data_IF_477884173391
#
_entry.id   IF_477884173391
#
_cell.length_a   1.000
_cell.length_b   1.000
_cell.length_c   1.000
_cell.angle_alpha   90.00
_cell.angle_beta   90.00
_cell.angle_gamma   90.00
#
_symmetry.space_group_name_H-M   'P 1'
#
loop_
_entity.id
_entity.type
_entity.pdbx_description
1 polymer ?
#
# COMPACT_ATOMS: atom_id res chain seq x y z
N UNK A 1 -2.02 0.57 -22.64
CA UNK A 1 -2.54 1.02 -21.63
C UNK A 1 -1.28 2.11 -21.02
N UNK A 2 -1.67 3.82 -21.36
CA UNK A 2 -0.59 4.42 -20.77
C UNK A 2 -0.96 4.03 -18.97
N UNK A 3 0.84 4.22 -18.82
CA UNK A 3 0.67 4.49 -16.97
C UNK A 3 -0.15 5.76 -16.18
N UNK A 4 -1.31 4.92 -15.43
CA UNK A 4 -2.64 5.42 -15.18
C UNK A 4 -2.46 5.30 -13.45
N UNK A 5 -2.81 5.90 -12.41
CA UNK A 5 -2.62 5.76 -10.80
C UNK A 5 -0.89 5.88 -10.48
N UNK A 6 0.11 6.70 -11.10
CA UNK A 6 1.31 6.68 -10.98
C UNK A 6 1.09 8.30 -9.49
N UNK A 7 1.66 7.98 -8.68
CA UNK A 7 1.53 9.39 -7.38
C UNK A 7 3.13 8.96 -7.44
N UNK A 8 3.52 10.61 -6.99
CA UNK A 8 4.56 11.26 -6.49
C UNK A 8 4.30 11.24 -5.25
N UNK A 9 3.22 11.88 -4.54
CA UNK A 9 2.61 12.30 -3.35
C UNK A 9 1.78 11.49 -3.37
N UNK A 10 1.84 10.86 -1.81
CA UNK A 10 1.05 9.84 -1.22
C UNK A 10 0.31 10.34 0.46
N UNK A 11 -0.79 10.96 0.13
CA UNK A 11 -1.67 11.03 1.66
C UNK A 11 -2.65 10.14 2.30
N UNK A 12 -2.37 8.78 1.90
CA UNK A 12 -3.22 7.89 2.37
C UNK A 12 -2.32 7.07 3.79
N UNK A 13 -1.08 7.65 4.11
CA UNK A 13 -0.74 7.00 5.34
C UNK A 13 -0.41 8.09 6.24
N UNK A 14 -0.50 7.76 7.50
CA UNK A 14 -0.78 8.93 8.79
C UNK A 14 0.02 10.50 8.58
N UNK A 15 1.36 9.72 7.44
CA UNK A 15 2.20 11.55 7.68
C UNK A 15 2.73 11.04 5.70
N UNK A 16 2.28 12.47 4.89
CA UNK A 16 2.57 12.08 3.58
C UNK A 16 3.62 11.69 3.15
N UNK A 17 3.30 10.78 2.51
CA UNK A 17 4.65 10.22 1.63
C UNK A 17 5.27 10.99 0.33
N UNK A 18 6.36 11.06 0.43
CA UNK A 18 6.37 11.41 -1.59
C UNK A 18 7.47 10.15 -2.04
N UNK A 19 7.00 10.08 -3.50
CA UNK A 19 7.90 8.67 -3.97
C UNK A 19 8.58 9.11 -4.95
N UNK A 20 9.86 8.91 -5.02
CA UNK A 20 10.55 8.87 -6.61
C UNK A 20 12.23 7.99 -6.65
N UNK A 21 11.52 7.17 -7.72
CA UNK A 21 10.16 7.83 -8.67
C UNK A 21 9.16 7.16 -8.52
N UNK A 22 7.83 7.76 -9.15
CA UNK A 22 6.65 7.56 -8.80
C UNK A 22 6.00 6.31 -8.48
N UNK A 23 4.83 6.25 -7.72
CA UNK A 23 4.70 4.40 -7.79
C UNK A 23 3.10 4.14 -8.17
N UNK A 24 2.49 3.01 -8.57
CA UNK A 24 0.96 2.91 -8.80
C UNK A 24 0.19 2.80 -7.60
N UNK A 25 -0.98 3.61 -7.62
CA UNK A 25 -1.29 3.15 -6.44
C UNK A 25 -2.33 1.88 -6.50
N UNK A 26 -2.36 1.19 -7.77
CA UNK A 26 -3.58 0.37 -7.86
C UNK A 26 -2.52 -0.63 -9.42
N UNK A 27 -2.90 -1.97 -9.75
CA UNK A 27 -2.13 -2.74 -10.85
C UNK A 27 -2.65 -1.87 -11.97
N UNK A 28 -1.26 -1.75 -12.70
CA UNK A 28 -0.71 -1.44 -13.89
C UNK A 28 -1.68 -1.89 -15.03
N UNK A 29 -2.30 -3.32 -15.18
CA UNK A 29 -3.23 -3.88 -16.01
C UNK A 29 -3.99 -4.49 -14.98
N UNK A 30 -5.11 -4.52 -15.62
CA UNK A 30 -6.91 -5.11 -14.63
C UNK A 30 -6.65 -6.78 -15.20
N UNK A 31 -5.19 -7.34 -14.48
CA UNK A 31 -5.75 -9.25 -15.66
C UNK A 31 -5.35 -9.57 -13.84
N UNK A 32 -6.30 -10.67 -13.82
CA UNK A 32 -6.33 -11.73 -12.52
C UNK A 32 -5.24 -12.10 -11.92
N UNK A 33 -3.88 -12.14 -12.88
CA UNK A 33 -2.43 -12.84 -12.60
C UNK A 33 -1.25 -12.30 -12.65
N UNK A 34 -1.59 -10.57 -12.56
CA UNK A 34 -0.35 -9.65 -12.96
C UNK A 34 -0.31 -9.71 -11.98
N UNK A 35 1.41 -9.57 -11.48
CA UNK A 35 2.57 -9.23 -10.46
C UNK A 35 3.41 -8.20 -10.99
N UNK A 36 3.95 -7.60 -9.86
CA UNK A 36 5.14 -6.75 -10.34
C UNK A 36 5.36 -5.90 -8.98
N UNK A 37 7.25 -6.28 -9.15
CA UNK A 37 7.65 -5.37 -8.12
C UNK A 37 8.19 -3.93 -8.50
N UNK A 38 7.98 -2.82 -7.70
CA UNK A 38 8.40 -1.31 -7.41
C UNK A 38 9.77 -1.36 -6.62
N UNK A 39 10.62 -0.80 -7.20
CA UNK A 39 11.51 -0.68 -6.28
C UNK A 39 11.72 1.47 -6.32
N UNK A 40 11.37 1.90 -5.26
CA UNK A 40 11.54 3.36 -5.19
C UNK A 40 12.17 3.63 -4.13
N UNK A 41 12.86 5.61 -3.80
CA UNK A 41 12.45 5.66 -2.77
C UNK A 41 11.87 6.98 -2.32
N UNK A 42 11.94 6.82 -0.58
CA UNK A 42 10.49 7.84 -0.50
C UNK A 42 10.90 8.84 0.95
N UNK A 43 10.10 9.88 1.01
CA UNK A 43 10.30 10.59 2.30
C UNK A 43 9.39 11.48 2.63
N UNK A 44 9.60 11.47 3.84
CA UNK A 44 8.07 11.95 5.35
C UNK A 44 8.08 13.24 4.50
N UNK A 45 6.51 14.17 4.70
CA UNK A 45 6.58 15.17 4.69
C UNK A 45 7.09 15.89 5.74
N UNK A 46 7.56 16.82 6.10
CA UNK A 46 7.73 17.58 7.23
C UNK A 46 9.27 17.16 8.37
N UNK A 47 10.02 16.46 7.52
CA UNK A 47 11.15 15.52 7.60
C UNK A 47 12.26 15.72 6.99
N UNK A 48 13.43 15.71 7.25
CA UNK A 48 14.88 15.88 6.42
C UNK A 48 14.67 15.43 5.45
N UNK A 49 15.22 15.40 3.88
CA UNK A 49 15.28 14.99 2.68
C UNK A 49 15.75 13.78 2.83
N UNK A 50 15.81 12.70 3.69
CA UNK A 50 16.16 11.38 4.09
C UNK A 50 15.34 10.59 2.52
N UNK A 51 16.21 9.65 2.09
CA UNK A 51 15.69 8.91 0.73
C UNK A 51 15.71 7.69 1.47
N UNK A 52 14.50 7.20 2.01
CA UNK A 52 14.76 5.71 2.66
C UNK A 52 13.77 4.93 1.42
N UNK A 53 14.48 3.49 1.41
CA UNK A 53 14.01 3.01 0.76
C UNK A 53 12.92 2.30 1.05
N UNK A 54 12.28 1.37 -0.64
CA UNK A 54 11.13 1.05 -0.35
C UNK A 54 10.78 0.15 -1.35
N UNK A 55 10.87 -1.05 -1.24
CA UNK A 55 10.56 -2.28 -1.93
C UNK A 55 9.00 -2.92 -1.65
N UNK A 56 7.73 -2.50 -2.68
CA UNK A 56 7.07 -2.93 -2.93
C UNK A 56 6.51 -4.19 -3.97
N UNK A 57 6.00 -5.17 -3.40
CA UNK A 57 5.67 -6.04 -4.47
C UNK A 57 4.35 -6.62 -4.18
N UNK A 58 3.31 -6.10 -5.63
CA UNK A 58 2.35 -5.58 -5.51
C UNK A 58 1.69 -6.81 -6.71
N UNK A 59 0.32 -7.90 -5.97
CA UNK A 59 -0.32 -8.81 -7.11
C UNK A 59 -1.78 -9.14 -6.63
N UNK A 60 -2.17 -8.92 -7.78
CA UNK A 60 -3.39 -9.52 -8.07
C UNK A 60 -4.14 -10.96 -7.61
N UNK A 61 -5.08 -10.97 -6.98
CA UNK A 61 -5.92 -11.80 -6.72
C UNK A 61 -6.66 -12.36 -7.03
N UNK A 62 -7.78 -11.55 -8.25
CA UNK A 62 -8.62 -11.50 -8.87
C UNK A 62 -9.57 -10.82 -8.30
N UNK A 63 -10.97 -11.10 -9.31
CA UNK A 63 -12.17 -10.00 -9.77
C UNK A 63 -13.23 -11.15 -8.19
N UNK A 64 -13.75 -9.85 -7.39
CA UNK A 64 -14.85 -10.82 -5.86
C UNK A 64 -15.86 -9.24 -5.43
N UNK A 65 -17.04 -9.76 -5.41
CA UNK A 65 -17.58 -9.24 -4.97
C UNK A 65 -17.68 -9.11 -3.59
N UNK A 66 -18.02 -7.77 -3.27
CA UNK A 66 -17.44 -6.79 -1.72
C UNK A 66 -18.41 -6.32 -1.85
N UNK A 67 -19.48 -6.47 -0.45
CA UNK A 67 -20.42 -5.28 0.43
C UNK A 67 -19.93 -4.32 1.03
N UNK A 68 -20.12 -2.82 1.09
CA UNK A 68 -19.68 -2.07 2.08
C UNK A 68 -20.81 -1.24 2.35
N UNK A 69 -20.72 -0.14 3.63
CA UNK A 69 -21.79 0.60 3.39
C UNK A 69 -21.95 1.59 2.67
N UNK A 70 -21.36 1.54 1.42
CA UNK A 70 -21.57 2.43 0.14
C UNK A 70 -22.18 1.74 -0.96
N UNK A 71 -22.61 0.46 -0.74
CA UNK A 71 -22.99 -0.69 -1.34
C UNK A 71 -22.40 -1.43 -1.72
N UNK A 72 -22.46 -2.25 -3.08
CA UNK A 72 -22.06 -3.72 -3.28
C UNK A 72 -21.35 -3.34 -4.85
N UNK A 73 -20.19 -3.76 -4.41
CA UNK A 73 -19.57 -3.79 -6.09
C UNK A 73 -18.79 -5.23 -6.11
N UNK A 74 -17.98 -4.97 -7.54
CA UNK A 74 -17.47 -6.33 -8.31
C UNK A 74 -16.39 -5.31 -8.49
N UNK A 75 -14.79 -6.00 -7.48
CA UNK A 75 -13.69 -5.80 -7.20
C UNK A 75 -12.13 -6.24 -7.90
N UNK A 76 -11.25 -5.31 -8.00
CA UNK A 76 -9.87 -6.52 -8.27
C UNK A 76 -9.67 -6.16 -7.11
N UNK A 77 -9.22 -7.48 -6.39
CA UNK A 77 -8.62 -8.03 -5.19
C UNK A 77 -6.77 -7.66 -5.70
N UNK A 78 -6.37 -7.07 -4.66
CA UNK A 78 -5.21 -7.31 -4.62
C UNK A 78 -4.12 -7.01 -3.42
N UNK A 79 -2.79 -7.42 -3.60
CA UNK A 79 -2.05 -6.83 -2.41
C UNK A 79 -0.80 -6.54 -2.26
N UNK A 80 -0.42 -5.74 -1.60
CA UNK A 80 1.09 -4.86 -1.51
C UNK A 80 1.50 -5.52 -0.35
N UNK A 81 2.84 -6.28 -0.53
CA UNK A 81 3.94 -6.18 0.15
C UNK A 81 5.23 -5.16 0.10
N UNK A 82 5.26 -4.41 1.32
CA UNK A 82 6.16 -3.57 1.31
C UNK A 82 7.27 -3.81 2.24
N UNK A 83 8.34 -3.91 1.94
CA UNK A 83 9.83 -3.64 2.49
C UNK A 83 10.09 -2.12 2.51
N UNK A 84 10.14 -1.89 4.03
CA UNK A 84 10.66 -0.20 3.93
C UNK A 84 11.75 -0.06 4.79
N UNK A 85 12.36 0.94 4.70
CA UNK A 85 13.42 1.56 5.79
C UNK A 85 12.55 2.82 6.50
N UNK A 86 12.48 2.52 7.84
CA UNK A 86 11.92 3.28 8.70
C UNK A 86 12.46 4.64 9.18
N UNK A 87 12.08 5.49 9.56
CA UNK A 87 12.47 6.99 9.95
C UNK A 87 12.90 6.93 11.18
N UNK A 88 12.66 5.97 11.84
CA UNK A 88 13.16 4.89 13.42
C UNK A 88 14.31 4.35 13.04
N UNK A 89 15.51 4.52 13.49
CA UNK A 89 16.78 4.20 13.50
C UNK A 89 16.69 2.32 14.26
N UNK A 90 16.31 2.43 15.07
CA UNK A 90 15.98 1.35 15.94
C UNK A 90 15.08 0.39 15.28
N UNK A 91 14.22 0.81 13.97
CA UNK A 91 12.98 -0.30 13.58
C UNK A 91 14.15 -1.05 12.40
N UNK A 92 14.43 -2.00 12.50
CA UNK A 92 14.78 -3.06 11.09
C UNK A 92 13.68 -4.42 10.53
N UNK A 93 13.61 -4.54 9.56
CA UNK A 93 13.23 -5.24 8.61
C UNK A 93 11.46 -5.08 8.63
N UNK A 94 11.16 -3.39 8.15
CA UNK A 94 9.96 -3.51 8.43
C UNK A 94 9.04 -3.66 7.38
N UNK A 95 7.98 -4.46 7.60
CA UNK A 95 7.07 -5.07 6.48
C UNK A 95 6.02 -4.41 6.87
N UNK A 96 5.06 -3.93 5.68
CA UNK A 96 3.93 -3.71 5.46
C UNK A 96 3.02 -4.56 4.80
N UNK A 97 1.82 -5.02 5.12
CA UNK A 97 0.87 -6.03 4.16
C UNK A 97 -0.72 -4.95 4.27
N UNK A 98 -0.62 -4.98 2.92
CA UNK A 98 -1.89 -4.32 2.17
C UNK A 98 -2.67 -5.23 1.24
N UNK A 99 -4.33 -5.39 1.88
CA UNK A 99 -4.91 -6.12 0.92
C UNK A 99 -6.24 -4.80 0.51
N UNK A 100 -6.25 -4.80 -1.24
CA UNK A 100 -6.90 -3.43 -1.98
C UNK A 100 -7.99 -4.16 -2.51
N UNK A 101 -8.98 -3.41 -2.43
CA UNK A 101 -10.28 -3.61 -3.27
C UNK A 101 -10.77 -2.42 -3.79
N UNK A 102 -10.30 -2.48 -5.43
CA UNK A 102 -10.40 -1.55 -6.13
C UNK A 102 -11.54 -1.67 -7.31
N UNK A 103 -12.17 -0.93 -7.24
CA UNK A 103 -13.45 -1.11 -8.35
C UNK A 103 -12.50 0.15 -9.68
N UNK A 104 -12.96 0.13 -10.47
CA UNK A 104 -12.28 0.63 -11.93
C UNK A 104 -13.51 1.65 -12.19
N UNK A 105 -14.50 1.39 -12.06
CA UNK A 105 -15.95 1.67 -12.40
C UNK A 105 -15.84 2.98 -11.41
N UNK A 106 -15.86 3.18 -10.63
CA UNK A 106 -15.72 4.58 -9.78
C UNK A 106 -14.42 5.22 -9.79
N UNK A 107 -13.21 4.48 -10.40
CA UNK A 107 -12.25 5.27 -10.28
C UNK A 107 -11.06 5.35 -8.43
N UNK A 108 -11.75 4.27 -7.88
CA UNK A 108 -11.12 3.66 -6.54
C UNK A 108 -11.16 2.96 -6.15
N UNK A 109 -10.81 2.82 -4.56
CA UNK A 109 -10.98 1.57 -4.06
C UNK A 109 -12.01 1.96 -3.20
N UNK A 110 -12.75 0.91 -2.56
CA UNK A 110 -13.80 0.31 -2.21
C UNK A 110 -13.33 -0.12 0.02
N UNK A 111 -12.45 -0.96 -0.43
CA UNK A 111 -12.21 -1.19 0.82
C UNK A 111 -10.46 -1.65 1.17
N UNK A 112 -10.07 -1.37 2.13
CA UNK A 112 -8.53 -1.49 2.29
C UNK A 112 -8.31 -2.20 4.01
N UNK A 113 -7.75 -2.97 3.89
CA UNK A 113 -6.58 -3.47 4.95
C UNK A 113 -5.37 -3.60 5.25
N UNK A 114 -4.72 -2.95 6.19
CA UNK A 114 -3.03 -3.00 6.15
C UNK A 114 -3.22 -3.48 7.87
N UNK A 115 -1.84 -4.73 7.88
CA UNK A 115 -0.85 -4.70 9.07
C UNK A 115 0.22 -3.95 8.50
N UNK A 116 0.92 -4.24 9.76
CA UNK A 116 2.41 -4.36 9.56
C UNK A 116 3.54 -4.81 10.94
N UNK A 117 4.64 -5.12 10.71
CA UNK A 117 5.62 -5.57 11.24
C UNK A 117 7.02 -5.35 11.28
N UNK A 118 7.86 -4.86 12.32
CA UNK A 118 9.46 -4.95 12.38
C UNK A 118 9.70 -5.42 13.57
N UNK A 119 11.10 -5.90 13.60
CA UNK A 119 12.03 -5.88 14.62
C UNK A 119 12.93 -4.27 15.20
N UNK A 120 13.41 -4.52 16.64
CA UNK A 120 14.17 -3.84 17.37
C UNK A 120 15.35 -4.21 16.64
N UNK A 121 16.62 -3.40 16.02
CA UNK A 121 17.70 -3.28 16.27
C UNK A 121 18.79 -4.14 17.24
N UNK A 122 19.23 -5.09 17.10
CA UNK A 122 20.04 -5.79 17.72
C UNK A 122 19.20 -7.00 18.99
N UNK A 123 17.82 -7.36 18.83
CA UNK A 123 16.94 -8.27 18.89
C UNK A 123 16.62 -9.07 18.03
N UNK A 124 17.46 -10.50 18.26
CA UNK A 124 17.45 -11.51 17.40
C UNK A 124 16.07 -12.44 17.62
N UNK A 125 14.77 -12.67 16.45
CA UNK A 125 13.90 -13.22 16.21
C UNK A 125 12.82 -12.76 16.92
N UNK A 126 12.72 -11.57 17.56
CA UNK A 126 11.45 -11.12 17.95
C UNK A 126 10.65 -9.88 17.12
N UNK A 127 9.65 -10.46 16.28
CA UNK A 127 8.70 -9.76 15.64
C UNK A 127 7.99 -9.10 16.18
N UNK A 128 7.77 -8.02 16.31
CA UNK A 128 6.98 -7.21 16.64
C UNK A 128 6.24 -6.42 15.79
N UNK A 129 4.32 -6.74 16.29
CA UNK A 129 3.27 -6.62 15.05
C UNK A 129 2.79 -5.09 15.43
N UNK A 130 2.48 -4.19 14.18
CA UNK A 130 2.14 -3.31 14.21
C UNK A 130 0.52 -3.19 14.23
N UNK A 131 -0.27 -2.48 14.78
CA UNK A 131 -1.87 -2.45 14.72
C UNK A 131 -2.25 -2.38 13.02
N UNK A 132 -3.75 -3.29 13.00
CA UNK A 132 -3.84 -3.47 12.09
C UNK A 132 -5.46 -2.29 12.00
N UNK A 133 -5.72 -1.88 10.46
CA UNK A 133 -6.69 -1.11 10.18
C UNK A 133 -7.48 -1.59 8.97
N UNK A 134 -8.64 -1.28 9.27
CA UNK A 134 -10.09 -1.55 7.92
C UNK A 134 -10.52 -0.55 7.92
N UNK A 135 -10.22 0.00 6.42
CA UNK A 135 -11.39 0.92 5.89
C UNK A 135 -12.36 0.41 5.01
N UNK A 136 -13.14 0.85 4.91
CA UNK A 136 -14.21 0.89 4.01
C UNK A 136 -15.27 1.79 3.57
N UNK A 137 -15.39 2.28 2.31
CA UNK A 137 -16.16 3.21 1.51
C UNK A 137 -17.08 3.34 2.40
N UNK A 138 -17.93 4.55 2.88
CA UNK A 138 -18.79 4.84 3.25
C UNK A 138 -19.90 5.35 2.58
N UNK A 139 -19.49 6.46 1.43
CA UNK A 139 -20.16 7.04 0.18
C UNK A 139 -19.35 7.34 -0.67
N UNK A 140 -20.22 7.31 -2.02
CA UNK A 140 -19.07 7.82 -3.32
C UNK A 140 -19.63 8.90 -4.00
N UNK A 141 -21.11 9.18 -3.64
CA UNK A 141 -21.91 10.19 -4.75
C UNK A 141 -22.05 11.64 -4.35
#
# INVERSE_FOLDING_TARGET
QSSWGMVTLDPQWPRLLSFSPALPLWPEKLSATWAKQFTTKYSIGGYSDSKMNWQEYMSVHGWEKITVPAGEFVALRFQNLINYESDDPNKVDCIRKETIWFVPQIGRWVARETSGSYQIQGQIGIVILEGSYQWQLTSYK
#
